data_IF_553408651906
#
_entry.id   IF_553408651906
#
_cell.length_a   1.000
_cell.length_b   1.000
_cell.length_c   1.000
_cell.angle_alpha   90.00
_cell.angle_beta   90.00
_cell.angle_gamma   90.00
#
_symmetry.space_group_name_H-M   'P 1'
#
loop_
_entity.id
_entity.type
_entity.pdbx_description
1 polymer ?
#
# COMPACT_ATOMS: atom_id res chain seq x y z
N UNK A 1 17.63 36.14 23.96
CA UNK A 1 17.29 35.73 22.85
C UNK A 1 17.02 34.18 22.89
N UNK A 2 15.76 33.82 22.16
CA UNK A 2 14.85 32.81 22.56
C UNK A 2 14.70 32.26 21.12
N UNK A 3 15.45 30.49 21.07
CA UNK A 3 15.50 30.07 19.85
C UNK A 3 14.12 29.54 19.68
N UNK A 4 13.30 29.76 18.59
CA UNK A 4 12.15 28.76 18.13
C UNK A 4 12.94 27.57 17.74
N UNK A 5 12.61 26.62 18.57
CA UNK A 5 12.75 25.31 17.86
C UNK A 5 11.89 24.77 16.86
N UNK A 6 12.32 24.83 15.29
CA UNK A 6 10.93 24.75 14.60
C UNK A 6 10.98 23.08 14.55
N UNK A 7 9.63 22.71 14.96
CA UNK A 7 9.33 21.37 15.28
C UNK A 7 8.95 20.81 13.86
N UNK A 8 9.99 20.28 13.71
CA UNK A 8 9.85 19.08 11.86
C UNK A 8 8.28 18.38 12.19
N UNK A 9 7.43 18.48 11.45
CA UNK A 9 6.26 17.76 11.20
C UNK A 9 6.63 16.61 11.55
N UNK A 10 5.59 16.08 12.50
CA UNK A 10 5.94 15.00 13.29
C UNK A 10 5.57 13.93 12.28
N UNK A 11 6.18 12.77 12.09
CA UNK A 11 5.89 11.80 10.70
C UNK A 11 4.68 11.23 10.62
N UNK A 12 3.90 10.92 9.97
CA UNK A 12 2.76 10.07 9.51
C UNK A 12 2.60 8.97 10.16
N UNK A 13 2.56 8.68 11.25
CA UNK A 13 2.00 6.88 11.12
C UNK A 13 1.04 6.64 11.11
N UNK A 14 0.96 5.25 10.37
CA UNK A 14 -0.79 4.77 10.55
C UNK A 14 -1.33 4.08 11.83
N UNK A 15 -2.08 5.01 12.16
CA UNK A 15 -3.12 4.09 13.74
C UNK A 15 -3.46 3.10 14.10
N UNK A 16 -3.26 2.17 12.96
CA UNK A 16 -3.53 0.47 13.67
C UNK A 16 -1.32 0.28 13.26
N UNK A 17 -0.51 0.81 13.62
CA UNK A 17 0.77 0.07 13.63
C UNK A 17 0.97 0.22 14.87
N UNK A 18 1.90 -1.22 15.32
CA UNK A 18 2.35 -1.70 16.65
C UNK A 18 1.71 -3.28 16.52
N UNK A 19 1.13 -3.71 16.61
CA UNK A 19 0.35 -5.40 16.65
C UNK A 19 1.33 -5.70 15.08
N UNK A 20 1.07 -6.78 14.60
CA UNK A 20 0.85 -7.99 13.69
C UNK A 20 0.04 -7.36 12.67
N UNK A 21 0.67 -7.32 11.46
CA UNK A 21 -0.73 -7.11 9.95
C UNK A 21 -1.56 -8.14 9.97
N UNK A 22 -2.68 -8.50 9.88
CA UNK A 22 -3.02 -9.42 9.70
C UNK A 22 -4.25 -8.62 7.94
N UNK A 23 -4.87 -9.86 7.89
CA UNK A 23 -5.70 -9.55 6.47
C UNK A 23 -6.87 -8.15 6.94
N UNK A 24 -7.82 -8.31 7.62
CA UNK A 24 -8.44 -7.16 8.19
C UNK A 24 -7.94 -6.14 8.33
N UNK A 25 -6.69 -5.84 9.20
CA UNK A 25 -6.26 -4.77 9.29
C UNK A 25 -5.25 -3.83 7.94
N UNK A 26 -5.02 -5.51 7.15
CA UNK A 26 -4.71 -4.56 5.89
C UNK A 26 -5.49 -3.66 4.90
N UNK A 27 -6.86 -4.54 5.38
CA UNK A 27 -8.15 -3.54 4.78
C UNK A 27 -8.25 -1.75 5.28
N UNK A 28 -8.41 -2.09 6.61
CA UNK A 28 -8.12 -0.69 7.41
C UNK A 28 -6.46 -0.15 6.96
N UNK A 29 -5.52 -0.38 6.79
CA UNK A 29 -4.42 0.08 6.02
C UNK A 29 -4.67 0.80 4.92
N UNK A 30 -5.50 0.19 4.11
CA UNK A 30 -5.54 0.72 2.67
C UNK A 30 -6.67 1.63 2.61
N UNK A 31 -7.64 1.52 3.42
CA UNK A 31 -8.45 2.65 3.85
C UNK A 31 -8.21 4.22 4.06
N UNK A 32 -7.27 4.00 4.91
CA UNK A 32 -6.80 5.30 5.70
C UNK A 32 -5.66 5.83 4.65
N UNK A 33 -4.72 4.81 4.11
CA UNK A 33 -4.08 5.65 3.21
C UNK A 33 -5.00 5.97 1.64
N UNK A 34 -6.18 5.62 1.10
CA UNK A 34 -6.11 5.85 0.21
C UNK A 34 -7.43 7.83 0.78
N UNK A 35 -7.36 7.73 2.18
CA UNK A 35 -8.62 8.99 2.73
C UNK A 35 -6.95 10.12 2.54
N UNK A 36 -5.82 9.70 3.09
CA UNK A 36 -4.45 10.10 3.17
C UNK A 36 -4.08 11.16 1.75
N UNK A 37 -4.86 10.33 0.58
CA UNK A 37 -4.25 10.64 -0.84
C UNK A 37 -3.59 9.83 -1.39
N UNK A 38 -2.91 8.60 -0.94
CA UNK A 38 -1.93 7.60 -1.24
C UNK A 38 -1.97 7.53 -2.71
N UNK A 39 -0.90 7.47 -3.34
CA UNK A 39 -0.98 6.96 -4.93
C UNK A 39 -1.24 5.51 -5.05
N UNK A 40 0.25 5.45 -3.58
CA UNK A 40 1.33 4.01 -4.00
C UNK A 40 0.70 3.46 -2.64
N UNK A 41 0.45 2.41 -2.35
CA UNK A 41 1.10 1.44 -0.94
C UNK A 41 1.77 -0.17 -1.23
N UNK A 42 2.93 0.67 -0.13
CA UNK A 42 4.16 -0.48 -0.95
C UNK A 42 4.51 -1.39 0.34
N UNK A 43 4.00 -2.92 0.40
CA UNK A 43 4.55 -3.87 1.41
C UNK A 43 5.39 -5.02 0.44
N UNK A 44 7.09 -5.12 1.74
CA UNK A 44 8.17 -5.99 1.42
C UNK A 44 8.71 -6.55 2.34
N UNK A 45 8.98 -7.50 2.21
CA UNK A 45 9.40 -8.23 3.18
C UNK A 45 11.01 -7.89 4.12
N UNK A 46 10.78 -7.55 4.98
CA UNK A 46 11.79 -6.50 5.54
C UNK A 46 11.85 -5.36 5.59
N UNK A 47 10.97 -4.27 5.10
CA UNK A 47 10.72 -3.25 4.89
C UNK A 47 9.69 -2.50 5.61
N UNK A 48 9.36 -1.26 6.34
CA UNK A 48 8.44 -0.72 6.62
C UNK A 48 7.64 -0.28 5.75
N UNK A 49 5.93 -0.36 6.18
CA UNK A 49 5.06 0.05 5.59
C UNK A 49 5.44 1.26 4.69
N UNK A 50 5.27 1.65 3.70
CA UNK A 50 5.39 2.84 2.37
C UNK A 50 4.31 3.09 1.94
N UNK A 51 3.78 4.42 1.68
CA UNK A 51 3.16 5.20 1.14
C UNK A 51 3.87 6.04 0.18
N UNK A 52 3.42 6.31 -0.80
CA UNK A 52 3.91 7.67 -1.82
C UNK A 52 2.50 8.23 -1.63
N UNK A 53 2.34 9.75 -1.32
CA UNK A 53 1.18 10.75 -1.21
C UNK A 53 2.11 12.00 -1.73
N UNK A 54 0.98 12.62 -2.60
CA UNK A 54 1.33 13.51 -3.16
C UNK A 54 2.98 13.73 -3.85
N UNK A 55 3.28 12.53 -4.25
CA UNK A 55 4.90 12.64 -4.80
C UNK A 55 5.93 12.25 -3.50
N UNK A 56 5.23 12.16 -2.34
CA UNK A 56 6.52 12.13 -1.55
C UNK A 56 6.36 10.32 -0.57
N UNK A 57 7.55 9.91 -0.14
CA UNK A 57 7.29 8.58 0.15
C UNK A 57 7.82 8.99 1.94
N UNK A 58 6.70 8.40 2.58
CA UNK A 58 6.14 8.38 3.59
C UNK A 58 6.78 6.91 4.34
N UNK A 59 7.20 6.49 5.47
CA UNK A 59 7.47 5.30 5.89
C UNK A 59 6.89 5.99 7.26
N UNK A 60 5.19 4.93 7.02
CA UNK A 60 4.72 5.08 7.84
C UNK A 60 3.83 4.21 9.14
N UNK A 61 5.22 3.12 9.30
CA UNK A 61 5.05 1.88 10.63
C UNK A 61 6.38 1.76 11.36
N UNK A 62 6.77 1.88 12.45
CA UNK A 62 7.40 1.70 13.28
C UNK A 62 8.27 0.31 13.17
N UNK A 63 7.75 -0.88 12.84
CA UNK A 63 8.28 -1.80 12.80
C UNK A 63 8.35 -1.94 10.94
N UNK A 64 9.19 -3.04 10.32
CA UNK A 64 9.33 -3.70 9.08
C UNK A 64 8.42 -5.04 9.45
N UNK A 65 8.09 -5.52 8.59
CA UNK A 65 7.67 -6.61 7.82
C UNK A 65 8.16 -7.59 8.08
N UNK A 66 7.62 -8.76 8.50
CA UNK A 66 7.91 -10.07 8.33
C UNK A 66 7.48 -10.59 7.58
N UNK A 67 8.26 -11.59 6.79
CA UNK A 67 8.37 -12.69 5.65
C UNK A 67 6.86 -12.66 5.87
N UNK A 68 6.48 -13.36 6.84
CA UNK A 68 4.83 -13.96 7.16
C UNK A 68 3.60 -12.50 6.68
N UNK A 69 4.00 -11.56 7.45
CA UNK A 69 2.81 -9.99 6.82
C UNK A 69 3.16 -9.88 5.50
N UNK A 70 4.44 -10.11 5.04
CA UNK A 70 4.57 -9.32 3.39
C UNK A 70 3.71 -10.45 2.56
N UNK A 71 3.65 -11.68 2.50
CA UNK A 71 2.99 -13.32 2.26
C UNK A 71 1.42 -13.21 2.26
N UNK A 72 1.09 -12.92 3.83
CA UNK A 72 -0.10 -12.66 3.99
C UNK A 72 -0.64 -11.44 2.79
N UNK A 73 -0.12 -10.18 2.87
CA UNK A 73 -0.53 -9.50 2.45
C UNK A 73 -0.54 -9.38 0.70
N UNK A 74 0.39 -10.20 0.21
CA UNK A 74 0.33 -10.83 -1.05
C UNK A 74 -0.88 -11.64 -1.12
N UNK A 75 -1.30 -12.55 -0.60
CA UNK A 75 -2.16 -13.65 -0.63
C UNK A 75 -3.38 -12.39 -1.22
N UNK A 76 -3.69 -11.68 0.30
CA UNK A 76 -4.89 -11.13 0.58
C UNK A 76 -5.45 -10.23 -0.72
N UNK A 77 -4.14 -9.43 -0.87
CA UNK A 77 -4.66 -8.02 -2.56
C UNK A 77 -4.73 -9.13 -3.70
N UNK A 78 -4.20 -10.35 -3.90
CA UNK A 78 -4.59 -10.68 -4.63
C UNK A 78 -5.15 -11.78 -4.75
N UNK A 79 -6.37 -11.64 -3.62
CA UNK A 79 -7.29 -12.51 -3.71
C UNK A 79 -6.96 -14.05 -4.12
N UNK A 80 -5.92 -14.45 -3.72
CA UNK A 80 -5.48 -16.51 -4.21
C UNK A 80 -4.41 -16.73 -3.09
N UNK A 81 -4.79 -18.15 -2.67
CA UNK A 81 -4.20 -18.27 -1.35
C UNK A 81 -2.71 -18.84 -1.99
N UNK A 82 -2.53 -19.12 -2.89
CA UNK A 82 -1.52 -19.06 -3.74
C UNK A 82 -0.75 -18.26 -4.26
N UNK A 83 -0.79 -16.89 -4.42
CA UNK A 83 -0.12 -16.18 -5.06
C UNK A 83 1.31 -16.26 -5.02
N UNK A 84 1.59 -16.47 -3.31
CA UNK A 84 3.16 -16.18 -3.05
C UNK A 84 3.68 -17.17 -3.75
N UNK A 85 2.82 -18.65 -4.06
CA UNK A 85 3.81 -19.54 -4.65
C UNK A 85 4.29 -19.43 -6.28
N UNK A 86 3.30 -18.68 -6.86
CA UNK A 86 3.35 -18.00 -8.20
C UNK A 86 4.75 -17.26 -8.39
N UNK A 87 5.06 -16.28 -6.94
CA UNK A 87 5.60 -15.49 -7.11
C UNK A 87 6.96 -16.21 -6.84
N UNK A 88 7.44 -17.08 -6.34
CA UNK A 88 8.53 -18.09 -5.96
C UNK A 88 8.44 -18.65 -7.25
N UNK A 89 7.96 -18.95 -8.81
CA UNK A 89 7.84 -19.58 -9.79
C UNK A 89 8.80 -18.45 -10.64
N UNK A 90 8.72 -17.01 -10.28
CA UNK A 90 9.03 -16.05 -10.95
C UNK A 90 8.03 -15.66 -11.89
N UNK A 91 7.01 -15.84 -11.44
CA UNK A 91 5.54 -15.13 -12.02
C UNK A 91 5.14 -14.07 -11.61
N UNK A 92 5.28 -12.93 -12.27
CA UNK A 92 4.46 -11.62 -11.07
C UNK A 92 2.95 -11.76 -11.23
N UNK A 93 2.58 -11.46 -10.39
CA UNK A 93 0.94 -11.10 -10.62
C UNK A 93 0.31 -9.66 -11.33
N UNK A 94 -0.39 -9.20 -11.63
CA UNK A 94 -0.99 -7.85 -12.07
C UNK A 94 -2.85 -7.81 -12.19
N UNK A 95 -3.46 -7.50 -10.64
CA UNK A 95 -4.44 -7.80 -10.85
C UNK A 95 -5.65 -6.97 -10.11
N UNK A 96 -6.75 -6.64 -10.30
CA UNK A 96 -7.48 -5.11 -9.68
C UNK A 96 -7.97 -6.11 -8.41
N UNK A 97 -7.83 -5.44 -7.22
CA UNK A 97 -8.49 -5.41 -5.49
C UNK A 97 -9.15 -4.52 -5.33
N UNK A 98 -10.73 -4.93 -4.98
CA UNK A 98 -11.75 -4.11 -4.30
C UNK A 98 -11.41 -4.42 -2.67
N UNK A 99 -11.54 -3.79 -1.67
CA UNK A 99 -11.85 -4.14 -0.44
C UNK A 99 -13.13 -4.07 -0.34
N UNK A 100 -13.85 -5.33 0.59
CA UNK A 100 -15.45 -5.33 0.99
C UNK A 100 -15.87 -3.64 2.38
N UNK A 101 -16.94 -3.14 1.54
CA UNK A 101 -17.54 -1.78 2.21
C UNK A 101 -17.00 -1.86 3.73
N UNK A 102 -15.99 -0.91 3.84
CA UNK A 102 -15.96 -0.52 5.31
C UNK A 102 -16.19 0.42 5.50
N UNK A 103 -17.32 0.35 6.56
CA UNK A 103 -18.22 1.62 6.92
C UNK A 103 -17.02 2.69 7.36
N UNK A 104 -17.97 4.16 6.51
CA UNK A 104 -17.14 5.56 6.56
C UNK A 104 -16.11 5.83 5.47
N UNK A 105 -15.70 4.24 4.63
CA UNK A 105 -14.52 4.68 3.70
C UNK A 105 -15.54 4.15 2.17
N UNK A 106 -15.69 4.96 1.28
CA UNK A 106 -16.47 4.50 0.01
C UNK A 106 -15.68 2.90 -0.49
N UNK A 107 -16.09 2.91 -1.81
CA UNK A 107 -15.79 2.16 -2.38
C UNK A 107 -14.21 2.05 -3.29
N UNK A 108 -13.44 1.49 -3.00
CA UNK A 108 -11.68 2.04 -3.28
C UNK A 108 -11.27 0.56 -4.41
N UNK A 109 -10.81 0.91 -5.37
CA UNK A 109 -10.07 0.29 -6.34
C UNK A 109 -8.95 -0.04 -6.34
N UNK A 110 -8.08 -0.94 -6.24
CA UNK A 110 -6.53 -0.71 -6.08
C UNK A 110 -5.72 -1.82 -7.88
N UNK A 111 -4.77 -1.34 -8.19
CA UNK A 111 -4.28 -2.25 -8.95
C UNK A 111 -3.18 -2.37 -8.69
N UNK A 112 -3.09 -4.31 -7.82
CA UNK A 112 -2.04 -4.90 -7.56
C UNK A 112 -0.76 -5.29 -8.38
N UNK A 113 0.37 -5.13 -7.72
CA UNK A 113 1.25 -5.65 -8.78
C UNK A 113 2.19 -5.85 -7.86
N UNK A 114 2.25 -7.38 -7.79
CA UNK A 114 3.46 -8.44 -6.96
C UNK A 114 4.71 -9.12 -7.34
N UNK A 115 5.59 -9.01 -6.60
CA UNK A 115 6.96 -10.05 -7.41
C UNK A 115 7.74 -10.18 -6.45
N UNK A 116 8.39 -11.34 -6.75
CA UNK A 116 9.45 -12.30 -5.69
C UNK A 116 10.64 -11.12 -5.34
N UNK A 117 11.00 -11.19 -4.43
CA UNK A 117 12.61 -10.60 -3.90
C UNK A 117 13.22 -11.58 -3.11
N UNK A 118 14.26 -10.94 -3.11
CA UNK A 118 15.72 -11.29 -2.02
C UNK A 118 15.60 -11.10 -0.80
N UNK A 119 15.63 -11.59 0.44
CA UNK A 119 15.47 -10.69 1.29
C UNK A 119 16.55 -11.60 2.42
N UNK A 120 18.03 -11.31 3.02
CA UNK A 120 19.31 -11.67 3.52
C UNK A 120 19.39 -13.35 3.21
N UNK A 121 19.55 -13.10 1.54
CA UNK A 121 19.74 -14.49 0.80
C UNK A 121 18.71 -15.84 0.78
N UNK A 122 17.21 -15.42 1.29
CA UNK A 122 16.50 -16.20 1.10
C UNK A 122 14.87 -15.80 0.43
N UNK A 123 13.96 -16.53 -0.03
CA UNK A 123 13.13 -15.66 -0.56
C UNK A 123 12.45 -14.14 -0.20
N UNK A 124 11.95 -13.57 -0.79
CA UNK A 124 10.83 -13.01 0.03
C UNK A 124 9.49 -12.60 -1.21
N UNK A 125 8.90 -11.80 -0.88
CA UNK A 125 8.10 -10.71 -1.55
C UNK A 125 7.94 -9.14 -1.28
N UNK A 126 7.49 -8.69 -2.63
CA UNK A 126 6.74 -7.75 -2.55
C UNK A 126 5.57 -7.25 -3.37
N UNK A 127 4.47 -6.14 -2.52
CA UNK A 127 3.54 -6.18 -3.10
C UNK A 127 3.33 -4.25 -3.18
N UNK A 128 2.70 -3.75 -4.66
CA UNK A 128 2.22 -2.24 -4.46
C UNK A 128 0.87 -2.40 -4.97
N UNK A 129 -0.09 -2.01 -4.17
CA UNK A 129 -1.13 -1.37 -4.13
C UNK A 129 -1.47 0.39 -4.62
N UNK A 130 -1.90 0.12 -6.20
CA UNK A 130 -2.19 1.76 -6.19
C UNK A 130 -3.63 2.10 -6.47
N UNK A 131 -3.65 2.64 -5.88
CA UNK A 131 -4.99 3.70 -6.11
C UNK A 131 -5.77 4.00 -7.98
N UNK A 132 -7.29 3.28 -7.95
CA UNK A 132 -7.52 3.66 -8.55
C UNK A 132 -9.12 4.60 -8.42
N UNK A 133 -8.51 5.58 -9.34
CA UNK A 133 -9.89 6.79 -9.42
C UNK A 133 -11.13 5.52 -9.50
N UNK A 134 -12.31 5.70 -8.28
CA UNK A 134 -13.43 5.16 -8.98
C UNK A 134 -14.65 6.25 -10.39
N UNK A 135 -14.17 7.57 -9.96
CA UNK A 135 -14.77 8.16 -11.48
C UNK A 135 -13.88 8.60 -12.19
N UNK A 136 -14.10 8.22 -13.41
CA UNK A 136 -12.65 9.13 -14.36
C UNK A 136 -13.02 10.46 -14.52
N UNK A 137 -11.81 11.03 -14.33
CA UNK A 137 -11.83 12.94 -14.37
C UNK A 137 -12.73 13.13 -15.53
N UNK A 138 -13.78 14.44 -15.38
CA UNK A 138 -14.39 14.80 -16.35
C UNK A 138 -12.99 15.25 -17.25
N UNK A 139 -14.05 15.11 -18.42
CA UNK A 139 -13.01 15.69 -20.11
C UNK A 139 -12.35 17.52 -19.87
N UNK A 140 -13.05 18.53 -19.32
CA UNK A 140 -13.42 19.82 -19.31
C UNK A 140 -11.70 20.01 -18.00
N UNK A 141 -11.52 19.11 -17.63
CA UNK A 141 -10.60 18.95 -16.27
C UNK A 141 -9.22 18.48 -16.55
N UNK A 142 -9.28 17.88 -18.02
CA UNK A 142 -8.38 17.03 -17.90
C UNK A 142 -6.67 17.74 -19.40
N UNK A 143 -6.92 19.19 -19.51
CA UNK A 143 -6.20 19.84 -20.20
C UNK A 143 -5.95 19.38 -21.26
N UNK A 144 -7.42 18.98 -22.45
CA UNK A 144 -6.44 18.34 -23.43
C UNK A 144 -7.21 19.17 -24.46
N UNK A 145 -6.83 19.57 -25.49
CA UNK A 145 -7.46 20.50 -26.64
C UNK A 145 -8.94 19.88 -27.52
N UNK A 146 -9.59 20.73 -27.53
CA UNK A 146 -10.83 20.45 -28.38
C UNK A 146 -10.46 20.30 -29.77
N UNK A 147 -10.66 19.22 -30.01
CA UNK A 147 -10.33 19.13 -31.60
C UNK A 147 -11.39 19.51 -32.67
#
# INVERSE_FOLDING_TARGET
MSAALTLAPSPIMWPGDGPRLTAERLDGLLAWASKLGASDIRLETGKRIILQVHGRVLKVSTRRLTEYEAEMAVNRLTNQDDGVAWLRTARPLDVAYEPGLLEGYGRARYRINAKGTLFKGQGGVAVIARTLPTTPRPLATQNVEDG
#
